data_IF_069595067572
#
_entry.id   IF_069595067572
#
_cell.length_a   1.000
_cell.length_b   1.000
_cell.length_c   1.000
_cell.angle_alpha   90.00
_cell.angle_beta   90.00
_cell.angle_gamma   90.00
#
_symmetry.space_group_name_H-M   'P 1'
#
loop_
_entity.id
_entity.type
_entity.pdbx_description
1 polymer ?
#
# COMPACT_ATOMS: atom_id res chain seq x y z
N UNK A 1 -19.46 6.53 -30.45
CA UNK A 1 -17.74 7.22 -29.39
C UNK A 1 -18.20 6.35 -28.41
N UNK A 2 -16.82 5.53 -28.03
CA UNK A 2 -17.00 4.21 -27.36
C UNK A 2 -15.63 4.63 -26.28
N UNK A 3 -16.01 5.17 -25.05
CA UNK A 3 -15.30 5.27 -23.96
C UNK A 3 -16.07 5.09 -22.64
N UNK A 4 -16.83 3.85 -22.65
CA UNK A 4 -17.48 3.55 -21.10
C UNK A 4 -16.90 2.52 -20.67
N UNK A 5 -16.29 1.38 -21.12
CA UNK A 5 -15.59 0.36 -21.11
C UNK A 5 -14.07 0.53 -20.38
N UNK A 6 -13.37 2.07 -20.00
CA UNK A 6 -12.22 1.73 -19.35
C UNK A 6 -12.64 2.32 -17.71
N UNK A 7 -13.82 2.57 -17.29
CA UNK A 7 -14.20 2.80 -15.87
C UNK A 7 -14.68 1.54 -15.02
N UNK A 8 -14.67 0.54 -15.40
CA UNK A 8 -15.31 -0.90 -15.11
C UNK A 8 -13.91 -1.64 -14.42
N UNK A 9 -12.79 -1.70 -15.00
CA UNK A 9 -12.21 -2.65 -14.62
C UNK A 9 -11.48 -1.36 -13.07
N UNK A 10 -11.38 0.09 -12.96
CA UNK A 10 -10.79 0.87 -12.29
C UNK A 10 -11.24 0.53 -10.60
N UNK A 11 -12.72 0.47 -10.43
CA UNK A 11 -13.11 0.09 -9.51
C UNK A 11 -13.29 -1.28 -9.16
N UNK A 12 -12.85 -1.93 -9.66
CA UNK A 12 -12.48 -4.08 -9.03
C UNK A 12 -11.22 -3.52 -8.77
N UNK A 13 -10.70 -2.82 -9.04
CA UNK A 13 -8.83 -2.79 -8.38
C UNK A 13 -9.35 -1.98 -7.21
N UNK A 14 -10.23 -1.16 -7.13
CA UNK A 14 -10.14 -0.03 -5.95
C UNK A 14 -10.49 -0.64 -4.52
N UNK A 15 -11.35 -2.01 -4.89
CA UNK A 15 -11.65 -2.77 -3.56
C UNK A 15 -11.43 -3.67 -3.18
N UNK A 16 -9.96 -3.96 -3.52
CA UNK A 16 -8.57 -4.48 -3.12
C UNK A 16 -7.96 -3.35 -2.03
N UNK A 17 -8.44 -2.92 -0.86
CA UNK A 17 -7.40 -2.23 -0.10
C UNK A 17 -6.95 -3.33 0.62
N UNK A 18 -5.10 -3.73 0.15
CA UNK A 18 -4.42 -4.33 1.37
C UNK A 18 -4.23 -3.63 2.20
N UNK A 19 -3.94 -4.39 3.85
CA UNK A 19 -3.79 -3.69 4.83
C UNK A 19 -2.23 -4.00 5.16
N UNK A 20 -2.03 -2.93 5.34
CA UNK A 20 0.33 -2.99 5.22
C UNK A 20 0.66 -1.97 6.63
N UNK A 21 1.38 -2.68 7.68
CA UNK A 21 1.47 -2.32 8.81
C UNK A 21 3.04 -1.20 8.24
N UNK A 22 2.82 -0.05 8.78
CA UNK A 22 4.01 0.89 9.06
C UNK A 22 5.51 0.20 9.77
N UNK A 23 6.65 0.69 9.00
CA UNK A 23 7.83 0.04 9.58
C UNK A 23 8.71 1.82 10.04
N UNK A 24 8.32 2.82 9.36
CA UNK A 24 9.07 3.89 9.19
C UNK A 24 7.56 5.14 9.44
N UNK A 25 7.91 5.97 10.21
CA UNK A 25 6.57 7.61 10.42
C UNK A 25 6.36 7.64 8.82
N UNK A 26 5.24 7.79 8.59
CA UNK A 26 4.70 8.21 7.50
C UNK A 26 3.51 9.47 7.62
N UNK A 27 3.59 10.13 6.99
CA UNK A 27 2.00 11.10 6.34
C UNK A 27 1.18 10.69 5.85
N UNK A 28 0.28 10.01 6.08
CA UNK A 28 -0.80 9.54 5.15
C UNK A 28 -2.15 10.93 5.25
N UNK A 29 -2.56 11.19 3.85
CA UNK A 29 -3.67 11.98 3.83
C UNK A 29 -3.70 13.38 4.82
N UNK A 30 -2.19 13.28 5.20
CA UNK A 30 -2.50 15.30 6.78
C UNK A 30 -2.19 14.26 8.03
N UNK A 31 -2.56 13.19 8.11
CA UNK A 31 -2.38 12.11 9.66
C UNK A 31 -0.82 11.36 9.70
N UNK A 32 0.01 11.87 10.49
CA UNK A 32 1.37 11.13 11.09
C UNK A 32 1.15 10.03 11.37
N UNK A 33 1.34 8.82 10.92
CA UNK A 33 1.05 7.42 11.41
C UNK A 33 2.31 6.77 11.79
N UNK A 34 2.14 6.54 12.74
CA UNK A 34 3.67 6.10 13.24
C UNK A 34 3.98 4.68 12.66
N UNK A 35 5.33 4.22 13.05
CA UNK A 35 5.89 2.79 13.07
C UNK A 35 5.06 1.88 13.58
N UNK A 36 4.55 1.08 12.78
CA UNK A 36 3.23 -0.01 13.63
C UNK A 36 2.05 0.41 13.48
N UNK A 37 1.56 1.01 12.99
CA UNK A 37 0.13 1.68 12.30
C UNK A 37 -0.11 0.59 10.95
N UNK A 38 -1.37 0.68 11.05
CA UNK A 38 -2.03 -0.21 9.91
C UNK A 38 -2.59 0.53 8.99
N UNK A 39 -2.07 0.86 7.78
CA UNK A 39 -2.65 1.19 6.32
C UNK A 39 -4.02 0.32 5.42
N UNK A 40 -4.61 0.68 5.09
CA UNK A 40 -5.77 0.15 4.16
C UNK A 40 -5.30 1.09 2.83
N UNK A 41 -4.27 0.62 1.79
CA UNK A 41 -3.92 0.73 0.66
C UNK A 41 -4.41 0.17 -0.48
N UNK A 42 -4.33 0.98 -1.71
CA UNK A 42 -4.06 0.15 -3.19
C UNK A 42 -3.16 -1.00 -3.41
N UNK A 43 -2.98 -2.10 -4.68
CA UNK A 43 -1.74 -2.61 -4.54
C UNK A 43 -0.71 -1.79 -5.00
N UNK A 44 -1.14 -1.07 -5.58
CA UNK A 44 -0.16 0.48 -6.77
C UNK A 44 0.15 0.86 -5.75
N UNK A 45 -0.27 1.50 -4.40
CA UNK A 45 0.21 2.11 -2.85
C UNK A 45 0.95 1.40 -2.18
N UNK A 46 0.85 -0.17 -2.25
CA UNK A 46 1.32 -1.13 -1.06
C UNK A 46 2.40 -0.75 -2.18
N UNK A 47 2.73 -1.80 -3.14
CA UNK A 47 4.13 -1.69 -3.94
C UNK A 47 5.02 -0.59 -3.72
N UNK A 48 4.22 1.06 -3.91
CA UNK A 48 4.95 2.56 -3.64
C UNK A 48 5.39 2.37 -2.16
N UNK A 49 4.87 2.03 -0.98
CA UNK A 49 5.24 1.96 -0.07
C UNK A 49 6.22 0.95 0.24
N UNK A 50 6.29 -0.48 -0.27
CA UNK A 50 6.95 -1.27 0.18
C UNK A 50 8.50 -1.03 -0.79
N UNK A 51 8.31 -0.38 -2.05
CA UNK A 51 9.69 -0.13 -2.55
C UNK A 51 10.39 1.50 -2.00
N UNK A 52 9.40 1.76 -1.03
CA UNK A 52 10.27 3.37 -0.32
C UNK A 52 10.23 2.97 0.88
N UNK A 53 10.45 1.52 1.17
CA UNK A 53 10.83 1.00 2.81
C UNK A 53 9.88 1.53 3.85
N UNK A 54 8.94 1.82 3.07
CA UNK A 54 8.03 2.19 4.71
C UNK A 54 7.06 1.32 5.05
N UNK A 55 6.64 0.43 4.88
CA UNK A 55 5.75 -0.74 5.06
C UNK A 55 6.64 -1.86 5.39
N UNK A 56 6.25 -2.90 5.89
CA UNK A 56 6.50 -4.64 6.68
C UNK A 56 6.30 -4.98 5.04
N UNK A 57 7.13 -5.67 4.39
CA UNK A 57 6.95 -6.91 3.14
C UNK A 57 5.89 -7.91 3.97
N UNK A 58 5.16 -8.56 3.90
CA UNK A 58 4.39 -9.64 4.37
C UNK A 58 5.14 -10.75 3.35
N UNK A 59 6.40 -11.41 2.88
CA UNK A 59 6.42 -11.96 2.57
C UNK A 59 7.24 -12.15 3.48
N UNK A 60 6.76 -13.41 4.43
CA UNK A 60 7.87 -14.46 5.33
C UNK A 60 9.20 -14.64 4.67
N UNK A 61 10.01 -13.37 4.84
CA UNK A 61 11.48 -13.74 4.46
C UNK A 61 12.40 -12.91 5.37
N UNK A 62 13.13 -13.48 6.49
CA UNK A 62 14.34 -12.86 6.94
C UNK A 62 15.14 -12.48 6.22
N UNK A 63 15.64 -10.63 6.23
CA UNK A 63 16.91 -10.40 5.60
C UNK A 63 17.33 -9.87 6.75
N UNK A 64 17.74 -9.78 7.97
CA UNK A 64 18.64 -8.87 8.60
C UNK A 64 20.18 -10.11 8.75
N UNK A 65 20.75 -9.52 7.84
CA UNK A 65 22.01 -10.95 7.85
C UNK A 65 22.92 -10.03 6.29
N UNK A 66 23.87 -9.59 6.74
CA UNK A 66 25.70 -8.72 7.30
C UNK A 66 26.32 -7.92 7.25
#
# INVERSE_FOLDING_TARGET
MTDSKTQELKAEAEERRYEVKLIKPHTHAGEELQPGDTLKVTAAQRAWLKDAGVIENPTADVSKEK
#
